data_IF_760138604159
#
_entry.id   IF_760138604159
#
_cell.length_a   1.000
_cell.length_b   1.000
_cell.length_c   1.000
_cell.angle_alpha   90.00
_cell.angle_beta   90.00
_cell.angle_gamma   90.00
#
_symmetry.space_group_name_H-M   'P 1'
#
loop_
_entity.id
_entity.type
_entity.pdbx_description
1 polymer ?
#
# COMPACT_ATOMS: atom_id res chain seq x y z
N UNK A 1 0.53 -26.57 -29.97
CA UNK A 1 -0.14 -25.13 -30.05
C UNK A 1 -0.82 -24.95 -28.53
N UNK A 2 -1.59 -25.88 -28.22
CA UNK A 2 -2.45 -25.43 -26.58
C UNK A 2 -1.65 -25.58 -25.47
N UNK A 3 -0.20 -25.98 -25.55
CA UNK A 3 0.68 -26.13 -24.31
C UNK A 3 1.49 -24.45 -23.81
N UNK A 4 1.49 -23.98 -25.04
CA UNK A 4 2.26 -22.62 -25.24
C UNK A 4 1.32 -21.23 -24.70
N UNK A 5 -0.15 -22.07 -25.07
CA UNK A 5 -1.00 -21.00 -24.48
C UNK A 5 -1.57 -21.04 -22.97
N UNK A 6 -1.67 -22.00 -22.68
CA UNK A 6 -1.36 -22.69 -20.98
C UNK A 6 -0.35 -21.72 -20.05
N UNK A 7 1.16 -21.86 -20.88
CA UNK A 7 2.09 -20.99 -20.40
C UNK A 7 2.22 -19.39 -20.33
N UNK A 8 1.59 -18.80 -21.31
CA UNK A 8 1.52 -17.69 -21.57
C UNK A 8 0.36 -17.48 -20.66
N UNK A 9 -0.66 -18.00 -19.68
CA UNK A 9 -2.02 -17.47 -19.14
C UNK A 9 -1.69 -16.92 -18.13
N UNK A 10 -0.39 -17.56 -17.57
CA UNK A 10 -0.42 -17.03 -15.54
C UNK A 10 0.54 -15.70 -15.83
N UNK A 11 1.50 -15.55 -16.83
CA UNK A 11 2.47 -14.04 -16.68
C UNK A 11 1.29 -13.12 -17.35
N UNK A 12 0.42 -13.43 -17.95
CA UNK A 12 -0.33 -12.54 -18.79
C UNK A 12 -1.39 -11.98 -17.59
N UNK A 13 -2.05 -12.78 -16.86
CA UNK A 13 -3.42 -12.88 -15.60
C UNK A 13 -2.19 -11.98 -14.64
N UNK A 14 -0.86 -12.15 -14.63
CA UNK A 14 0.00 -11.37 -13.68
C UNK A 14 0.15 -9.86 -14.09
N UNK A 15 0.36 -9.74 -15.27
CA UNK A 15 0.72 -8.33 -15.66
C UNK A 15 -0.75 -7.44 -15.67
N UNK A 16 -1.82 -7.93 -16.15
CA UNK A 16 -3.28 -7.53 -16.34
C UNK A 16 -3.65 -7.08 -14.64
N UNK A 17 -2.77 -7.80 -13.96
CA UNK A 17 -3.54 -7.75 -12.46
C UNK A 17 -2.34 -6.61 -11.90
N UNK A 18 -1.23 -6.35 -12.41
CA UNK A 18 -0.49 -5.41 -11.67
C UNK A 18 -0.62 -4.18 -12.25
N UNK A 19 -1.17 -4.04 -13.50
CA UNK A 19 -1.32 -2.57 -14.24
C UNK A 19 -2.86 -2.21 -13.53
N UNK A 20 -3.93 -3.07 -12.76
CA UNK A 20 -4.83 -3.08 -12.80
C UNK A 20 -4.68 -2.15 -11.26
N UNK A 21 -3.85 -2.51 -10.03
CA UNK A 21 -3.32 -2.56 -9.05
C UNK A 21 -2.55 -0.72 -9.25
N UNK A 22 -1.79 -0.18 -10.20
CA UNK A 22 -1.02 0.88 -10.34
C UNK A 22 -2.32 1.77 -10.82
N UNK A 23 -3.14 1.34 -11.75
CA UNK A 23 -4.10 2.22 -12.26
C UNK A 23 -4.83 2.47 -11.60
N UNK A 24 -5.95 1.58 -10.47
CA UNK A 24 -6.39 1.43 -9.74
C UNK A 24 -6.16 2.81 -8.89
N UNK A 25 -4.78 2.17 -8.07
CA UNK A 25 -4.15 3.72 -7.28
C UNK A 25 -4.33 4.98 -7.38
N UNK A 26 -4.28 5.08 -8.69
CA UNK A 26 -4.01 6.71 -9.74
C UNK A 26 -5.52 7.10 -9.36
N UNK A 27 -6.70 6.18 -9.88
CA UNK A 27 -8.15 6.30 -9.99
C UNK A 27 -8.65 7.01 -8.52
N UNK A 28 -8.09 5.65 -7.50
CA UNK A 28 -8.62 6.31 -6.07
C UNK A 28 -8.39 7.32 -5.56
N UNK A 29 -6.96 7.53 -5.80
CA UNK A 29 -5.80 9.00 -5.25
C UNK A 29 -6.26 10.75 -6.09
N UNK A 30 -6.07 9.97 -7.17
CA UNK A 30 -6.91 11.49 -7.49
C UNK A 30 -8.06 11.66 -8.24
N UNK A 31 -9.09 10.86 -8.27
CA UNK A 31 -10.40 11.37 -8.50
C UNK A 31 -11.33 11.43 -7.35
N UNK A 32 -11.11 10.35 -6.56
CA UNK A 32 -12.25 10.62 -5.47
C UNK A 32 -13.25 9.59 -5.92
N UNK A 33 -12.88 8.51 -6.74
CA UNK A 33 -14.32 7.93 -7.36
C UNK A 33 -14.24 6.37 -6.36
N UNK A 34 -15.04 6.01 -5.56
CA UNK A 34 -15.11 5.52 -5.30
C UNK A 34 -15.25 4.26 -6.33
N UNK A 35 -14.86 3.79 -7.28
CA UNK A 35 -14.19 2.80 -8.61
C UNK A 35 -13.35 2.26 -8.30
N UNK A 36 -12.10 3.36 -7.65
CA UNK A 36 -11.10 2.98 -6.83
C UNK A 36 -10.65 1.87 -6.23
N UNK A 37 -12.33 1.70 -5.58
CA UNK A 37 -11.19 0.18 -4.26
C UNK A 37 -12.59 -1.01 -5.07
N UNK A 38 -12.87 -0.81 -6.09
CA UNK A 38 -13.61 -1.69 -6.54
C UNK A 38 -12.50 -2.27 -7.23
N UNK A 39 -11.36 -2.09 -8.11
CA UNK A 39 -10.58 -2.08 -8.89
C UNK A 39 -9.63 -2.41 -8.51
N UNK A 40 -9.11 -2.34 -7.14
CA UNK A 40 -8.24 -3.02 -6.43
C UNK A 40 -8.64 -4.10 -5.70
N UNK A 41 -9.96 -4.39 -5.11
CA UNK A 41 -9.76 -5.58 -4.99
C UNK A 41 -10.06 -6.53 -5.98
N UNK A 42 -10.74 -5.83 -7.44
CA UNK A 42 -10.16 -7.17 -8.86
C UNK A 42 -9.15 -7.62 -9.10
N UNK A 43 -8.34 -6.07 -9.12
CA UNK A 43 -6.77 -6.48 -9.38
C UNK A 43 -5.81 -7.47 -8.46
N UNK A 44 -6.55 -7.67 -7.17
CA UNK A 44 -5.85 -8.18 -6.14
C UNK A 44 -5.95 -9.49 -6.44
N UNK A 45 -7.62 -9.93 -7.03
CA UNK A 45 -7.97 -11.48 -7.72
C UNK A 45 -7.63 -11.45 -8.61
N UNK A 46 -7.11 -10.73 -9.58
CA UNK A 46 -6.57 -11.31 -10.91
C UNK A 46 -5.05 -11.46 -10.62
N UNK A 47 -4.45 -11.01 -10.04
CA UNK A 47 -3.03 -11.48 -9.51
C UNK A 47 -3.00 -12.62 -8.52
N UNK A 48 -3.79 -12.64 -7.84
CA UNK A 48 -4.10 -14.14 -7.03
C UNK A 48 -4.00 -15.07 -7.72
N UNK A 49 -5.18 -15.19 -9.10
CA UNK A 49 -5.08 -16.35 -9.82
C UNK A 49 -4.21 -16.08 -11.01
N UNK A 50 -3.53 -15.07 -11.38
CA UNK A 50 -1.92 -15.15 -12.11
C UNK A 50 -1.15 -15.47 -11.03
N UNK A 51 -0.52 -15.80 -9.79
CA UNK A 51 -0.05 -16.12 -8.84
C UNK A 51 0.11 -17.53 -9.12
N UNK A 52 -1.05 -18.48 -8.62
CA UNK A 52 -1.27 -19.64 -8.75
C UNK A 52 -1.33 -20.40 -9.58
N UNK A 53 -1.81 -19.38 -10.90
CA UNK A 53 -1.56 -20.21 -12.68
C UNK A 53 0.24 -20.30 -12.77
N UNK A 54 0.90 -19.22 -11.89
CA UNK A 54 2.53 -18.94 -12.54
C UNK A 54 2.90 -20.37 -10.91
N UNK A 55 2.33 -20.88 -10.52
CA UNK A 55 2.80 -21.72 -9.76
C UNK A 55 4.17 -22.56 -10.04
N UNK A 56 5.34 -22.53 -9.96
CA UNK A 56 6.05 -22.92 -10.83
C UNK A 56 6.22 -25.07 -10.43
N UNK A 57 5.00 -25.37 -11.18
CA UNK A 57 5.58 -27.35 -11.61
C UNK A 57 7.51 -26.89 -11.23
N UNK A 58 7.82 -27.53 -10.17
CA UNK A 58 9.24 -27.31 -9.71
C UNK A 58 10.50 -28.05 -10.86
N UNK A 59 11.12 -26.99 -11.10
CA UNK A 59 12.33 -27.16 -12.26
C UNK A 59 12.69 -28.28 -13.10
N UNK A 60 11.45 -28.99 -13.55
CA UNK A 60 12.43 -30.30 -14.58
C UNK A 60 13.85 -30.02 -14.72
N UNK A 61 15.04 -30.64 -13.74
CA UNK A 61 15.93 -30.50 -14.33
C UNK A 61 16.09 -31.47 -15.63
N UNK A 62 16.22 -30.87 -16.38
CA UNK A 62 17.07 -31.50 -17.67
C UNK A 62 18.66 -30.97 -17.59
N UNK A 63 19.37 -31.69 -16.63
CA UNK A 63 20.72 -31.69 -15.85
C UNK A 63 21.10 -33.34 -16.34
N UNK A 64 21.63 -33.30 -17.66
CA UNK A 64 22.82 -34.21 -18.20
C UNK A 64 23.51 -34.51 -16.99
N UNK A 65 24.17 -36.03 -16.97
CA UNK A 65 24.48 -36.22 -16.05
C UNK A 65 26.69 -36.45 -15.92
N UNK A 66 26.67 -35.98 -15.12
CA UNK A 66 27.76 -36.02 -14.80
C UNK A 66 28.17 -36.80 -13.21
N UNK A 67 29.28 -37.43 -13.31
CA UNK A 67 29.48 -38.42 -12.06
C UNK A 67 30.44 -37.96 -11.45
N UNK A 68 29.81 -38.88 -10.01
CA UNK A 68 30.28 -39.12 -8.91
C UNK A 68 31.40 -37.49 -8.28
N UNK A 69 30.72 -37.98 -7.04
CA UNK A 69 32.38 -37.62 -5.59
C UNK A 69 31.40 -36.89 -4.42
N UNK A 70 31.16 -38.35 -3.70
CA UNK A 70 31.65 -38.18 -2.05
C UNK A 70 30.43 -37.47 -1.10
N UNK A 71 29.59 -38.80 -0.47
CA UNK A 71 29.35 -38.05 0.90
C UNK A 71 30.35 -37.99 1.85
N UNK A 72 30.32 -37.26 2.92
CA UNK A 72 30.13 -37.84 4.52
C UNK A 72 28.76 -37.26 5.31
N UNK A 73 28.25 -37.97 6.28
CA UNK A 73 27.93 -37.84 7.16
C UNK A 73 27.07 -36.97 7.67
N UNK A 74 25.91 -36.85 8.29
CA UNK A 74 24.95 -36.26 9.88
C UNK A 74 25.69 -36.51 10.93
N UNK A 75 25.34 -35.61 11.17
CA UNK A 75 24.95 -35.88 13.29
C UNK A 75 23.92 -36.69 13.15
N UNK A 76 23.51 -37.16 14.60
CA UNK A 76 21.98 -37.87 14.68
C UNK A 76 22.11 -36.62 16.13
N UNK A 77 21.08 -36.07 16.34
CA UNK A 77 20.11 -35.64 17.89
C UNK A 77 19.43 -36.40 18.11
N UNK A 78 20.17 -36.69 19.18
CA UNK A 78 19.39 -37.54 20.23
C UNK A 78 18.78 -37.11 21.54
N UNK A 79 17.40 -37.26 21.94
CA UNK A 79 16.96 -36.83 23.34
C UNK A 79 15.69 -35.90 23.19
N UNK A 80 14.51 -36.29 23.39
CA UNK A 80 13.23 -35.75 24.24
C UNK A 80 13.41 -35.81 25.37
N UNK A 81 12.87 -34.66 25.89
CA UNK A 81 12.09 -34.71 27.40
C UNK A 81 11.87 -33.81 27.47
N UNK A 82 10.47 -33.19 27.75
CA UNK A 82 10.26 -31.82 28.63
C UNK A 82 9.92 -32.11 30.12
N UNK A 83 10.40 -30.84 31.06
CA UNK A 83 9.91 -31.05 32.49
C UNK A 83 9.30 -29.65 32.84
N UNK A 84 8.23 -29.26 32.88
CA UNK A 84 6.97 -28.67 33.74
C UNK A 84 7.02 -27.45 34.38
N UNK A 85 6.50 -26.80 34.10
CA UNK A 85 6.59 -25.35 34.63
C UNK A 85 6.31 -25.51 36.06
N UNK A 86 6.47 -24.33 36.82
CA UNK A 86 6.72 -23.72 38.10
C UNK A 86 5.77 -22.79 37.71
N UNK A 87 4.44 -22.47 38.30
CA UNK A 87 3.27 -21.22 38.76
C UNK A 87 3.85 -20.41 39.87
N UNK A 88 4.86 -19.13 38.88
CA UNK A 88 4.60 -17.67 40.15
C UNK A 88 4.86 -17.00 38.98
N UNK A 89 4.14 -15.59 38.76
CA UNK A 89 4.49 -15.01 37.86
C UNK A 89 5.63 -13.95 37.99
N UNK A 90 7.03 -14.45 37.47
CA UNK A 90 8.32 -14.40 37.53
C UNK A 90 8.02 -13.45 36.21
N UNK A 91 7.07 -11.88 36.82
CA UNK A 91 6.55 -11.05 35.64
C UNK A 91 8.12 -10.24 35.20
N UNK A 92 8.38 -10.81 33.85
CA UNK A 92 9.41 -10.64 32.56
C UNK A 92 9.30 -9.03 32.63
N UNK A 93 10.38 -8.65 32.20
CA UNK A 93 10.90 -6.62 31.99
C UNK A 93 9.82 -6.57 30.89
N UNK A 94 9.48 -7.51 30.07
CA UNK A 94 8.45 -7.22 29.13
C UNK A 94 7.18 -7.01 29.18
N UNK A 95 6.27 -7.81 30.42
CA UNK A 95 5.39 -7.96 30.99
C UNK A 95 5.08 -6.50 31.89
N UNK A 96 6.36 -6.02 32.72
CA UNK A 96 6.17 -5.11 33.20
C UNK A 96 5.92 -3.90 32.63
N UNK A 97 6.56 -3.85 30.78
CA UNK A 97 6.54 -2.63 29.90
C UNK A 97 5.08 -2.77 29.21
N UNK A 98 4.38 -3.85 29.09
CA UNK A 98 3.28 -4.23 28.90
C UNK A 98 2.83 -3.60 29.45
N UNK A 99 2.27 -4.08 30.93
CA UNK A 99 1.33 -3.18 32.21
C UNK A 99 1.21 -2.37 32.09
N UNK A 100 2.70 -1.14 32.29
CA UNK A 100 2.31 0.51 32.07
C UNK A 100 2.03 0.74 30.97
N UNK A 101 2.76 0.19 29.41
CA UNK A 101 1.80 0.53 28.13
C UNK A 101 0.47 0.66 28.18
N UNK A 102 -0.29 -0.62 28.77
CA UNK A 102 -2.04 -0.65 28.99
C UNK A 102 -2.71 0.18 29.68
N UNK A 103 -1.94 0.28 30.76
CA UNK A 103 -2.57 1.74 31.70
C UNK A 103 -2.20 3.09 31.01
N UNK A 104 -1.09 3.66 30.14
CA UNK A 104 -1.02 4.25 29.57
C UNK A 104 -1.74 4.98 28.14
N UNK A 105 -2.31 3.49 27.82
CA UNK A 105 -3.38 3.76 26.81
C UNK A 105 -4.63 3.87 26.81
N UNK A 106 -4.99 3.36 28.68
CA UNK A 106 -6.48 3.70 28.82
C UNK A 106 -6.21 5.12 29.46
N UNK A 107 -5.42 6.01 29.58
CA UNK A 107 -5.25 7.80 29.73
C UNK A 107 -5.38 8.26 28.46
N UNK A 108 -4.93 7.87 27.11
CA UNK A 108 -5.31 8.40 26.12
C UNK A 108 -6.63 8.77 25.39
N UNK A 109 -6.26 10.40 26.18
CA UNK A 109 -7.98 10.48 25.35
C UNK A 109 -7.57 11.17 23.72
N UNK A 110 -8.83 10.26 23.46
CA UNK A 110 -8.92 10.25 21.94
C UNK A 110 -9.10 12.01 21.85
N UNK A 111 -8.86 12.61 21.00
CA UNK A 111 -8.84 14.26 20.62
C UNK A 111 -9.95 14.05 19.84
N UNK A 112 -11.09 14.89 19.81
CA UNK A 112 -12.29 14.83 19.31
C UNK A 112 -11.75 15.43 17.77
N UNK A 113 -11.91 14.42 16.75
CA UNK A 113 -11.84 14.96 15.27
C UNK A 113 -12.67 15.94 14.97
N UNK A 114 -11.48 17.61 15.09
CA UNK A 114 -12.57 18.80 15.56
C UNK A 114 -12.37 19.47 13.83
N UNK A 115 -13.77 19.23 13.64
CA UNK A 115 -14.16 19.60 12.15
C UNK A 115 -14.13 21.26 11.78
N UNK A 116 -13.39 21.82 11.11
CA UNK A 116 -13.34 23.19 11.51
C UNK A 116 -14.62 23.85 10.69
N UNK A 117 -14.59 23.33 9.44
CA UNK A 117 -15.13 23.86 8.21
C UNK A 117 -16.25 22.55 7.58
N UNK A 118 -17.28 22.24 8.30
CA UNK A 118 -18.43 21.18 7.95
C UNK A 118 -19.31 21.44 6.16
N UNK A 119 -19.25 22.60 6.34
CA UNK A 119 -19.95 23.24 4.81
C UNK A 119 -19.38 23.37 3.93
N UNK A 120 -17.65 23.44 3.85
CA UNK A 120 -16.36 23.60 3.02
C UNK A 120 -16.07 22.26 2.24
N UNK A 121 -16.11 21.49 3.30
CA UNK A 121 -15.83 20.11 2.76
C UNK A 121 -16.85 19.16 2.31
N UNK A 122 -18.23 19.46 1.62
CA UNK A 122 -18.92 18.98 1.23
C UNK A 122 -18.60 19.01 -0.36
N UNK A 123 -18.44 17.99 -1.43
CA UNK A 123 -18.08 18.15 -2.71
C UNK A 123 -18.81 19.28 -3.54
N UNK A 124 -18.15 20.32 -3.84
CA UNK A 124 -18.83 21.43 -4.84
C UNK A 124 -19.11 22.53 -3.93
N UNK A 125 -18.64 21.92 -2.44
CA UNK A 125 -18.74 23.68 -1.84
C UNK A 125 -17.74 24.11 -0.98
N UNK A 126 -16.79 23.90 -2.16
CA UNK A 126 -15.32 24.88 -2.06
C UNK A 126 -15.38 26.21 -1.95
N UNK A 127 -14.71 27.26 -1.63
CA UNK A 127 -14.70 28.19 -2.31
C UNK A 127 -14.35 28.82 -3.24
N UNK A 128 -15.37 29.29 -4.43
CA UNK A 128 -15.10 29.94 -5.62
C UNK A 128 -13.30 30.46 -6.13
N UNK A 129 -12.05 30.19 -6.52
CA UNK A 129 -11.23 30.75 -6.82
C UNK A 129 -11.49 31.93 -7.95
N UNK A 130 -11.32 33.24 -7.32
CA UNK A 130 -11.53 34.51 -8.42
C UNK A 130 -10.87 34.55 -9.72
N UNK A 131 -12.03 34.92 -10.65
CA UNK A 131 -10.96 35.01 -11.78
C UNK A 131 -10.33 36.08 -12.24
N UNK A 132 -8.60 35.34 -11.54
CA UNK A 132 -7.85 36.93 -11.75
C UNK A 132 -7.63 37.52 -12.73
N UNK A 133 -8.66 38.98 -13.00
CA UNK A 133 -8.54 39.40 -13.97
C UNK A 133 -7.06 40.18 -14.91
N UNK A 134 -6.84 40.13 -15.93
CA UNK A 134 -5.79 40.39 -16.68
C UNK A 134 -5.56 41.86 -16.27
N UNK A 135 -4.30 42.12 -15.93
CA UNK A 135 -4.39 43.80 -16.01
C UNK A 135 -5.03 44.32 -14.55
N UNK A 136 -5.41 43.67 -13.61
CA UNK A 136 -5.73 44.15 -12.37
C UNK A 136 -4.81 44.84 -11.47
N UNK A 137 -3.73 44.05 -11.32
CA UNK A 137 -2.41 45.41 -10.73
C UNK A 137 -1.83 46.43 -11.32
N UNK A 138 -2.42 46.24 -12.60
CA UNK A 138 -1.66 47.53 -13.48
C UNK A 138 -3.22 48.56 -13.24
N UNK A 139 -4.01 48.13 -13.02
CA UNK A 139 -5.03 49.64 -12.73
C UNK A 139 -4.24 50.90 -12.13
N UNK A 140 -3.72 50.83 -10.86
CA UNK A 140 -3.28 52.36 -10.27
C UNK A 140 -2.43 52.68 -11.21
N UNK A 141 -1.02 52.06 -12.33
CA UNK A 141 -0.36 52.56 -12.62
C UNK A 141 -0.97 53.02 -13.97
N UNK A 142 -1.90 52.80 -14.64
CA UNK A 142 -2.78 53.44 -15.62
C UNK A 142 -3.52 54.60 -15.20
N UNK A 143 -3.82 54.18 -13.91
CA UNK A 143 -4.21 55.83 -13.73
C UNK A 143 -3.09 56.74 -13.22
N UNK A 144 -2.30 56.35 -13.10
CA UNK A 144 -0.93 57.27 -12.57
C UNK A 144 -0.36 57.96 -13.93
N UNK A 145 -0.06 57.36 -14.89
CA UNK A 145 0.63 57.98 -16.11
C UNK A 145 -0.51 58.45 -16.77
N UNK A 146 -1.81 57.81 -16.88
CA UNK A 146 -3.28 58.48 -17.63
C UNK A 146 -3.31 60.39 -17.10
N UNK A 147 -3.04 60.64 -15.63
CA UNK A 147 -2.86 61.88 -15.02
C UNK A 147 -1.68 62.30 -15.38
N UNK A 148 -0.53 62.16 -15.61
CA UNK A 148 0.51 62.66 -16.05
C UNK A 148 0.85 62.81 -17.79
N UNK A 149 0.19 62.12 -18.62
CA UNK A 149 0.39 62.24 -19.83
C UNK A 149 -1.11 63.22 -20.43
N UNK A 150 -1.74 63.02 -20.32
CA UNK A 150 -3.02 63.66 -20.41
C UNK A 150 -3.10 65.20 -20.45
N UNK A 151 -2.22 65.84 -20.71
CA UNK A 151 -2.03 67.30 -21.13
C UNK A 151 -1.71 67.99 -22.20
#
# INVERSE_FOLDING_TARGET
MKKLFLNLIGPLFAAIGVIGLAGSGILWNFQGRPLGLTATVISLLVLMVGVVLLRPLAPSSSATPVPAASAPAAPEIDSVAPAEEITTPTITTAESIERELAEYQKQIVQAPQVNFAPKILLPGQGLLSPRRRPGASLKSYKKMAGELFSS
#
